data_IF_915279349939
#
_entry.id   IF_915279349939
#
_cell.length_a   1.000
_cell.length_b   1.000
_cell.length_c   1.000
_cell.angle_alpha   90.00
_cell.angle_beta   90.00
_cell.angle_gamma   90.00
#
_symmetry.space_group_name_H-M   'P 1'
#
loop_
_entity.id
_entity.type
_entity.pdbx_description
1 polymer ?
#
# COMPACT_ATOMS: atom_id res chain seq x y z
N UNK A 1 7.66 -10.33 -17.91
CA UNK A 1 9.17 -9.42 -18.71
C UNK A 1 8.47 -7.61 -17.86
N UNK A 2 7.36 -7.56 -17.45
CA UNK A 2 6.95 -6.35 -17.14
C UNK A 2 7.84 -5.92 -15.71
N UNK A 3 8.35 -7.09 -14.94
CA UNK A 3 8.78 -5.90 -13.16
C UNK A 3 10.25 -5.48 -13.95
N UNK A 4 10.99 -5.75 -14.75
CA UNK A 4 12.42 -5.25 -15.40
C UNK A 4 12.10 -3.86 -15.88
N UNK A 5 11.28 -3.50 -16.51
CA UNK A 5 10.63 -2.75 -17.00
C UNK A 5 10.57 -1.36 -16.23
N UNK A 6 9.28 -2.06 -14.95
CA UNK A 6 9.08 -0.96 -14.06
C UNK A 6 10.11 -0.65 -13.24
N UNK A 7 11.00 -1.72 -13.06
CA UNK A 7 12.91 -1.19 -12.03
C UNK A 7 13.35 -0.05 -12.86
N UNK A 8 13.27 -0.13 -14.51
CA UNK A 8 13.87 0.69 -15.17
C UNK A 8 13.58 2.10 -15.39
N UNK A 9 12.57 2.09 -15.35
CA UNK A 9 11.43 3.41 -15.29
C UNK A 9 11.79 3.96 -13.86
N UNK A 10 11.35 3.27 -12.66
CA UNK A 10 11.80 3.81 -11.21
C UNK A 10 12.96 4.46 -11.08
N UNK A 11 13.89 3.88 -12.02
CA UNK A 11 15.24 4.77 -11.53
C UNK A 11 15.47 5.94 -12.28
N UNK A 12 14.86 5.96 -13.32
CA UNK A 12 14.59 7.43 -14.05
C UNK A 12 14.53 8.43 -13.26
N UNK A 13 14.98 9.66 -13.62
CA UNK A 13 14.31 11.16 -13.16
C UNK A 13 13.17 11.51 -13.73
N UNK A 14 12.73 11.16 -14.90
CA UNK A 14 11.26 11.20 -14.61
C UNK A 14 10.42 10.68 -13.84
N UNK A 15 10.70 9.40 -13.30
CA UNK A 15 10.13 8.99 -12.41
C UNK A 15 10.31 9.20 -10.73
N UNK A 16 11.31 9.98 -10.17
CA UNK A 16 11.80 10.81 -9.05
C UNK A 16 10.83 11.92 -9.53
N UNK A 17 10.84 12.46 -10.21
CA UNK A 17 9.84 13.83 -10.25
C UNK A 17 8.75 13.46 -9.74
N UNK A 18 8.02 12.50 -10.80
CA UNK A 18 6.88 12.15 -10.95
C UNK A 18 6.13 11.66 -9.21
N UNK A 19 6.93 10.79 -9.01
CA UNK A 19 6.96 10.24 -7.19
C UNK A 19 7.15 11.55 -6.62
N UNK A 20 8.01 12.66 -6.52
CA UNK A 20 7.96 13.56 -5.87
C UNK A 20 6.73 14.50 -5.48
N UNK A 21 6.24 14.58 -6.88
CA UNK A 21 5.19 15.08 -6.67
C UNK A 21 3.73 14.75 -6.59
N UNK A 22 3.27 13.09 -7.13
CA UNK A 22 2.62 12.62 -6.30
C UNK A 22 2.87 12.51 -4.84
N UNK A 23 3.84 12.30 -4.27
CA UNK A 23 4.47 11.97 -2.97
C UNK A 23 3.48 13.33 -1.96
N UNK A 24 3.59 14.14 -2.27
CA UNK A 24 3.17 15.58 -1.64
C UNK A 24 1.67 15.61 -1.15
N UNK A 25 0.86 15.15 -2.44
CA UNK A 25 -0.37 14.74 -2.33
C UNK A 25 -1.15 13.73 -1.45
N UNK A 26 0.12 12.46 -1.31
CA UNK A 26 -0.32 11.14 -0.67
C UNK A 26 0.08 11.94 0.38
N UNK A 27 1.18 12.47 0.86
CA UNK A 27 1.69 13.16 2.28
C UNK A 27 0.74 13.62 2.64
N UNK A 28 -0.13 14.51 1.97
CA UNK A 28 -0.67 15.44 2.60
C UNK A 28 -2.26 14.95 2.57
N UNK A 29 -2.89 13.61 1.83
CA UNK A 29 -4.15 12.96 2.13
C UNK A 29 -3.78 12.27 3.54
N UNK A 30 -2.46 11.38 3.75
CA UNK A 30 -2.09 10.70 4.81
C UNK A 30 -1.89 11.45 5.60
N UNK A 31 -1.34 12.71 6.19
CA UNK A 31 -1.35 13.49 7.13
C UNK A 31 -2.64 13.73 7.72
N UNK A 32 -3.45 14.04 6.80
CA UNK A 32 -4.62 14.42 7.13
C UNK A 32 -5.99 13.28 7.85
N UNK A 33 -5.47 12.13 7.26
CA UNK A 33 -6.18 10.81 7.90
C UNK A 33 -5.57 10.45 8.96
N UNK A 34 -4.01 10.05 8.70
CA UNK A 34 -3.24 9.78 9.88
C UNK A 34 -3.30 9.61 11.34
N UNK A 35 -4.05 8.50 11.34
CA UNK A 35 -4.38 8.25 13.18
C UNK A 35 -3.86 6.93 13.55
N UNK A 36 -3.39 6.32 14.70
CA UNK A 36 -2.65 5.63 15.46
C UNK A 36 -2.01 3.98 14.54
N UNK A 37 -2.50 3.63 13.33
CA UNK A 37 -2.92 2.28 13.07
C UNK A 37 -2.97 2.27 11.48
N UNK A 38 -2.08 2.20 10.79
CA UNK A 38 -2.34 2.43 9.20
C UNK A 38 -1.84 1.21 8.47
N UNK A 39 -2.91 1.08 7.67
CA UNK A 39 -3.25 -0.53 6.68
C UNK A 39 -2.72 -0.17 5.15
N UNK A 40 -1.49 -0.84 4.91
CA UNK A 40 -1.56 -0.42 3.18
C UNK A 40 -1.61 -1.81 2.42
N UNK A 41 -2.32 -1.25 1.57
CA UNK A 41 -2.86 -2.90 0.63
C UNK A 41 -2.29 -2.19 -1.02
N UNK A 42 -1.77 -3.07 -1.24
CA UNK A 42 -1.20 -3.29 -2.47
C UNK A 42 -0.29 -3.90 -2.98
N UNK A 43 0.49 -4.11 -4.24
CA UNK A 43 1.99 -4.12 -4.73
C UNK A 43 2.64 -3.55 -4.43
N UNK A 44 3.52 -3.67 -3.34
CA UNK A 44 4.49 -2.63 -2.37
C UNK A 44 5.97 -3.21 -2.97
N UNK A 45 6.58 -2.06 -4.03
CA UNK A 45 7.56 -2.36 -5.08
C UNK A 45 8.98 -2.25 -4.26
N UNK A 46 10.31 -1.81 -4.80
CA UNK A 46 10.75 -0.76 -4.32
C UNK A 46 10.53 0.78 -5.04
N UNK A 47 10.99 1.34 -3.78
CA UNK A 47 10.37 2.29 -3.68
C UNK A 47 8.95 2.97 -3.83
N UNK A 48 8.05 2.07 -2.88
CA UNK A 48 7.51 2.41 -2.41
C UNK A 48 6.94 3.53 -2.16
N UNK A 49 5.76 4.74 -2.36
CA UNK A 49 5.97 6.10 -1.89
C UNK A 49 5.38 5.97 -0.62
N UNK A 50 5.20 4.72 -0.21
CA UNK A 50 4.43 4.27 1.40
C UNK A 50 6.19 4.92 2.10
N UNK A 51 7.19 4.08 1.98
CA UNK A 51 8.27 4.74 2.33
C UNK A 51 9.02 5.86 2.67
N UNK A 52 8.24 6.74 1.96
CA UNK A 52 8.78 8.14 1.87
C UNK A 52 7.55 8.72 2.82
N UNK A 53 6.53 8.06 3.34
CA UNK A 53 5.52 8.63 4.11
C UNK A 53 6.37 8.63 5.75
N UNK A 54 6.43 9.50 6.45
CA UNK A 54 6.53 9.68 7.91
C UNK A 54 5.22 9.05 8.47
N UNK A 55 4.96 7.46 8.58
CA UNK A 55 3.71 6.66 9.24
C UNK A 55 4.46 5.91 10.19
N UNK A 56 3.81 6.61 11.60
CA UNK A 56 4.37 6.00 12.77
C UNK A 56 4.08 4.34 13.13
N UNK A 57 3.09 3.63 12.66
CA UNK A 57 2.74 2.53 12.43
C UNK A 57 2.00 2.07 11.44
N UNK A 58 2.63 1.54 10.20
CA UNK A 58 1.73 0.70 9.44
C UNK A 58 2.52 -0.45 9.19
N UNK A 59 0.81 -0.78 8.53
CA UNK A 59 0.98 -2.58 8.39
C UNK A 59 1.20 -2.27 7.04
N UNK A 60 2.01 -3.54 6.01
CA UNK A 60 1.73 -3.65 4.53
C UNK A 60 1.42 -5.14 4.43
N UNK A 61 0.36 -4.86 4.10
CA UNK A 61 -0.18 -6.42 3.27
C UNK A 61 0.38 -6.35 1.66
N UNK A 62 0.34 -7.70 1.30
CA UNK A 62 0.67 -8.18 -0.23
C UNK A 62 0.05 -9.27 -0.51
N UNK A 63 -0.15 -9.75 -1.46
CA UNK A 63 -0.40 -11.45 -2.48
C UNK A 63 1.03 -11.84 -2.59
N UNK A 64 2.28 -10.73 -2.66
CA UNK A 64 3.19 -11.63 -3.14
C UNK A 64 4.09 -12.08 -2.38
N UNK A 65 4.52 -13.00 -1.58
CA UNK A 65 5.59 -13.89 -0.75
C UNK A 65 6.68 -13.68 -0.93
N UNK A 66 7.07 -13.15 -2.14
CA UNK A 66 8.64 -12.94 -2.22
C UNK A 66 8.98 -11.56 -1.75
N UNK A 67 7.72 -10.60 -1.45
CA UNK A 67 8.18 -9.82 -0.66
C UNK A 67 8.43 -9.81 1.10
N UNK A 68 7.63 -10.62 1.06
CA UNK A 68 7.84 -10.74 3.10
C UNK A 68 9.24 -11.30 3.16
N UNK A 69 10.16 -12.19 2.46
CA UNK A 69 11.27 -12.92 2.29
C UNK A 69 12.13 -11.81 2.37
N UNK A 70 11.96 -10.52 1.57
CA UNK A 70 12.74 -9.05 1.68
C UNK A 70 12.13 -8.21 2.69
N UNK A 71 12.03 -8.42 3.64
CA UNK A 71 11.20 -7.62 5.27
C UNK A 71 10.47 -6.11 4.67
N UNK A 72 9.73 -6.45 3.35
CA UNK A 72 9.38 -5.27 3.04
C UNK A 72 7.89 -5.09 3.02
N UNK A 73 6.80 -5.88 3.66
CA UNK A 73 5.74 -6.48 3.51
C UNK A 73 5.59 -7.33 5.24
N UNK A 74 4.40 -7.00 5.71
CA UNK A 74 4.57 -7.18 7.19
C UNK A 74 3.62 -8.71 7.16
N UNK A 75 2.54 -8.54 5.87
CA UNK A 75 1.54 -9.73 5.92
C UNK A 75 1.70 -10.23 4.59
N UNK A 76 1.40 -11.61 4.51
CA UNK A 76 0.99 -11.98 2.75
C UNK A 76 -0.37 -12.92 2.94
N UNK A 77 -1.06 -11.99 2.24
CA UNK A 77 -2.44 -12.29 2.52
C UNK A 77 -3.19 -11.42 1.01
N UNK A 78 -4.50 -12.02 0.58
CA UNK A 78 -5.41 -11.85 0.12
C UNK A 78 -6.06 -9.97 0.34
N UNK A 79 -5.84 -9.52 -0.71
CA UNK A 79 -6.56 -7.80 -0.74
C UNK A 79 -7.78 -8.55 -0.54
N UNK A 80 -8.65 -9.52 -0.61
CA UNK A 80 -10.21 -9.70 -0.48
C UNK A 80 -10.19 -10.19 0.56
N UNK A 81 -9.11 -10.89 1.54
CA UNK A 81 -9.68 -11.80 2.78
C UNK A 81 -8.57 -11.37 3.61
N UNK A 82 -8.63 -10.18 4.45
CA UNK A 82 -7.96 -9.67 5.46
C UNK A 82 -7.63 -10.40 6.38
N UNK A 83 -6.66 -10.68 6.56
CA UNK A 83 -6.29 -11.82 7.90
C UNK A 83 -6.51 -11.01 9.59
N UNK A 84 -7.44 -10.01 9.78
CA UNK A 84 -7.30 -8.94 10.55
C UNK A 84 -8.82 -8.58 11.17
N UNK A 85 -8.88 -8.60 12.17
CA UNK A 85 -10.53 -8.28 12.61
C UNK A 85 -11.08 -7.19 12.30
N UNK A 86 -12.48 -6.89 12.55
CA UNK A 86 -13.22 -5.72 12.06
C UNK A 86 -12.35 -4.66 12.66
N UNK A 87 -12.34 -3.12 12.50
CA UNK A 87 -12.22 -2.36 12.94
C UNK A 87 -10.64 -2.08 13.94
N UNK A 88 -9.80 -2.59 12.98
CA UNK A 88 -8.50 -2.58 13.43
C UNK A 88 -7.54 -2.02 13.29
N UNK A 89 -7.92 -1.03 11.56
CA UNK A 89 -7.30 -0.01 11.11
C UNK A 89 -7.94 1.27 11.34
N UNK A 90 -7.23 2.35 11.85
CA UNK A 90 -7.76 3.90 11.44
C UNK A 90 -7.55 4.39 10.20
N UNK A 91 -6.67 4.06 9.67
CA UNK A 91 -6.75 4.55 8.01
C UNK A 91 -6.33 3.22 7.54
N UNK A 92 -7.11 3.47 6.44
CA UNK A 92 -6.85 2.14 5.18
C UNK A 92 -6.01 2.98 3.87
N UNK A 93 -4.75 2.77 3.10
CA UNK A 93 -4.60 3.03 1.80
C UNK A 93 -4.11 1.49 1.15
N UNK A 94 -5.12 2.14 -0.17
CA UNK A 94 -5.17 1.47 -0.86
C UNK A 94 -4.35 1.72 -2.30
N UNK A 95 -2.84 1.33 -2.03
CA UNK A 95 -2.44 1.88 -3.54
C UNK A 95 -1.71 0.58 -4.25
N UNK A 96 -2.26 1.22 -5.60
CA UNK A 96 -2.18 0.05 -7.08
C UNK A 96 -3.05 -1.16 -6.58
N UNK A 97 -4.07 -0.94 -5.58
CA UNK A 97 -4.43 -2.07 -5.15
C UNK A 97 -5.91 -2.98 -5.65
N UNK A 98 -6.77 -1.80 -6.42
CA UNK A 98 -7.34 -2.22 -6.70
C UNK A 98 -7.50 -2.46 -8.33
N UNK A 99 -6.36 -2.17 -8.94
CA UNK A 99 -6.37 -2.50 -10.65
C UNK A 99 -5.73 -3.33 -10.90
N UNK A 100 -5.35 -4.13 -9.23
CA UNK A 100 -4.43 -5.44 -9.78
C UNK A 100 -5.41 -6.76 -8.80
N UNK A 101 -6.81 -6.44 -8.32
CA UNK A 101 -7.20 -7.47 -7.65
C UNK A 101 -8.48 -8.19 -8.56
N UNK A 102 -8.42 -9.49 -8.40
CA UNK A 102 -9.10 -10.16 -9.23
C UNK A 102 -10.75 -9.80 -8.09
N UNK A 103 -11.07 -9.41 -7.48
CA UNK A 103 -11.82 -8.91 -6.93
C UNK A 103 -11.89 -7.67 -6.11
N UNK A 104 -12.45 -6.68 -7.25
CA UNK A 104 -12.03 -5.50 -6.33
C UNK A 104 -13.28 -4.71 -5.30
N UNK A 105 -14.62 -5.34 -5.52
CA UNK A 105 -15.28 -5.18 -4.98
C UNK A 105 -15.41 -5.60 -3.59
N UNK A 106 -15.20 -7.13 -3.42
CA UNK A 106 -14.34 -7.20 -1.97
C UNK A 106 -13.79 -7.26 -1.36
N UNK A 107 -12.42 -6.05 -2.35
CA UNK A 107 -10.91 -5.45 -1.28
C UNK A 107 -11.42 -4.13 -0.94
N UNK A 108 -12.85 -3.76 -1.40
CA UNK A 108 -13.59 -2.42 -1.02
C UNK A 108 -14.26 -2.63 0.44
N UNK A 109 -14.82 -3.76 0.50
CA UNK A 109 -15.95 -4.61 1.62
C UNK A 109 -14.79 -4.83 2.42
N UNK A 110 -13.70 -5.59 2.10
CA UNK A 110 -12.68 -6.10 3.60
C UNK A 110 -12.02 -4.58 4.19
N UNK A 111 -11.19 -3.52 2.86
CA UNK A 111 -10.91 -2.53 3.68
C UNK A 111 -12.23 -1.72 3.96
N UNK A 112 -13.10 -1.27 4.35
CA UNK A 112 -14.23 -0.57 4.43
C UNK A 112 -14.04 -2.05 6.17
N UNK A 113 -14.06 -2.94 6.00
CA UNK A 113 -14.38 -3.82 7.41
C UNK A 113 -13.54 -3.99 9.03
N UNK A 114 -12.10 -3.53 8.21
CA UNK A 114 -11.20 -3.08 9.14
C UNK A 114 -10.67 -1.74 9.89
N UNK A 115 -11.72 -0.83 8.46
CA UNK A 115 -11.68 0.64 8.95
C UNK A 115 -12.27 0.67 10.26
N UNK A 116 -11.70 1.27 11.52
CA UNK A 116 -12.35 2.09 12.24
C UNK A 116 -12.96 3.18 11.87
N UNK A 117 -14.90 3.51 11.84
CA UNK A 117 -15.74 3.87 12.14
C UNK A 117 -15.24 5.58 12.72
#
# INVERSE_FOLDING_TARGET
>A
MAQQDIQTWLSSAYADQYLRAQGEHLNRAVRTAASPTTLVIGRIGDHAIIDKLDLPFVCRVTIDSEQLAAGRVDVVASNAFLPFPEKSFATVVLLHGLETSDLPHQTLREAHRVLQA
#
